data_IF_594593904923
#
_entry.id   IF_594593904923
#
_cell.length_a   1.000
_cell.length_b   1.000
_cell.length_c   1.000
_cell.angle_alpha   90.00
_cell.angle_beta   90.00
_cell.angle_gamma   90.00
#
_symmetry.space_group_name_H-M   'P 1'
#
loop_
_entity.id
_entity.type
_entity.pdbx_description
1 polymer ?
#
# COMPACT_ATOMS: atom_id res chain seq x y z
N UNK A 1 -15.62 -3.93 -26.03
CA UNK A 1 -16.44 -4.34 -24.43
C UNK A 1 -14.95 -3.77 -23.68
N UNK A 2 -15.27 -3.11 -22.39
CA UNK A 2 -14.25 -3.00 -21.45
C UNK A 2 -14.05 -4.57 -20.60
N UNK A 3 -12.95 -4.96 -20.18
CA UNK A 3 -12.54 -5.74 -19.19
C UNK A 3 -13.72 -5.90 -18.44
N UNK A 4 -13.83 -4.44 -17.44
CA UNK A 4 -14.68 -4.48 -16.16
C UNK A 4 -15.77 -5.00 -16.52
N UNK A 5 -16.64 -4.20 -17.60
CA UNK A 5 -17.89 -4.66 -17.90
C UNK A 5 -18.12 -6.26 -18.05
N UNK A 6 -17.01 -7.09 -18.72
CA UNK A 6 -17.53 -8.73 -18.54
C UNK A 6 -17.18 -9.34 -17.66
N UNK A 7 -15.19 -8.95 -16.53
CA UNK A 7 -15.22 -9.61 -15.90
C UNK A 7 -15.03 -8.84 -14.35
N UNK A 8 -15.84 -8.04 -13.88
CA UNK A 8 -15.87 -6.73 -12.76
C UNK A 8 -15.69 -7.57 -11.80
N UNK A 9 -16.97 -8.36 -11.59
CA UNK A 9 -16.97 -9.43 -10.07
C UNK A 9 -15.72 -9.92 -10.45
N UNK A 10 -15.20 -10.68 -11.30
CA UNK A 10 -13.70 -11.26 -10.75
C UNK A 10 -12.95 -10.52 -10.32
N UNK A 11 -12.68 -9.57 -11.35
CA UNK A 11 -11.52 -8.50 -10.88
C UNK A 11 -11.72 -8.14 -9.58
N UNK A 12 -12.89 -7.61 -8.86
CA UNK A 12 -12.92 -7.15 -7.31
C UNK A 12 -12.39 -8.03 -6.50
N UNK A 13 -13.04 -8.91 -6.75
CA UNK A 13 -12.54 -10.60 -6.14
C UNK A 13 -10.90 -10.59 -5.94
N UNK A 14 -10.47 -10.49 -6.76
CA UNK A 14 -8.76 -10.70 -6.97
C UNK A 14 -8.31 -9.59 -6.40
N UNK A 15 -9.00 -8.36 -6.90
CA UNK A 15 -8.12 -7.29 -6.00
C UNK A 15 -8.78 -7.14 -4.67
N UNK A 16 -9.32 -7.69 -3.81
CA UNK A 16 -9.84 -7.62 -2.70
C UNK A 16 -8.68 -9.03 -1.62
N UNK A 17 -8.90 -9.91 -2.76
CA UNK A 17 -7.38 -10.81 -1.96
C UNK A 17 -6.13 -10.31 -2.19
N UNK A 18 -5.74 -9.32 -2.90
CA UNK A 18 -4.49 -8.87 -3.14
C UNK A 18 -4.25 -7.38 -2.02
N UNK A 19 -5.22 -6.28 -1.89
CA UNK A 19 -5.66 -5.72 -0.74
C UNK A 19 -5.24 -6.12 0.49
N UNK A 20 -6.29 -7.45 0.75
CA UNK A 20 -5.77 -8.45 2.43
C UNK A 20 -4.74 -8.93 2.39
N UNK A 21 -3.95 -9.74 1.47
CA UNK A 21 -2.42 -9.88 0.78
C UNK A 21 -1.40 -8.61 1.63
N UNK A 22 -1.68 -7.64 0.95
CA UNK A 22 -1.35 -6.57 1.55
C UNK A 22 -1.09 -5.65 2.54
N UNK A 23 -2.31 -5.89 3.01
CA UNK A 23 -2.87 -5.08 4.50
C UNK A 23 -2.22 -5.90 6.07
N UNK A 24 -2.37 -7.43 5.37
CA UNK A 24 -1.16 -8.29 6.17
C UNK A 24 -0.14 -8.30 6.47
N UNK A 25 0.71 -7.80 4.86
CA UNK A 25 2.38 -7.51 4.69
C UNK A 25 2.32 -6.16 5.80
N UNK A 26 1.50 -5.24 5.54
CA UNK A 26 1.64 -3.82 6.61
C UNK A 26 1.59 -4.24 7.86
N UNK A 27 0.57 -5.12 8.42
CA UNK A 27 0.19 -4.89 9.96
C UNK A 27 1.67 -5.86 10.35
N UNK A 28 2.05 -6.81 9.56
CA UNK A 28 3.02 -7.60 9.85
C UNK A 28 4.65 -6.87 9.76
N UNK A 29 4.84 -5.65 9.15
CA UNK A 29 5.67 -4.53 9.49
C UNK A 29 5.85 -3.91 10.31
N UNK A 30 4.63 -2.71 10.25
CA UNK A 30 4.62 -1.74 11.11
C UNK A 30 4.64 -2.30 12.44
N UNK A 31 3.51 -3.29 12.78
CA UNK A 31 3.24 -3.55 14.48
C UNK A 31 4.46 -3.92 14.62
N UNK A 32 5.13 -4.30 14.05
CA UNK A 32 6.92 -5.04 14.46
C UNK A 32 7.82 -3.33 14.85
N UNK A 33 7.56 -2.42 13.66
CA UNK A 33 8.57 -1.18 13.94
C UNK A 33 7.80 -0.25 15.31
N UNK A 34 6.37 -0.30 15.13
CA UNK A 34 5.80 0.58 16.11
C UNK A 34 5.88 0.42 17.07
N UNK A 35 5.47 -1.14 17.58
CA UNK A 35 5.43 -1.51 18.94
C UNK A 35 6.85 -2.02 19.48
N UNK A 36 7.69 -2.58 18.72
CA UNK A 36 8.97 -2.82 18.75
C UNK A 36 9.71 -2.49 20.48
N UNK A 37 9.81 -1.83 20.26
CA UNK A 37 10.84 -1.15 21.71
C UNK A 37 9.85 -1.18 22.58
N UNK A 38 8.70 -1.12 22.62
CA UNK A 38 7.62 -1.26 24.07
C UNK A 38 7.43 -2.90 24.32
N UNK A 39 7.59 -3.97 23.29
CA UNK A 39 7.86 -5.16 23.83
C UNK A 39 9.08 -5.48 24.24
N UNK A 40 10.54 -4.74 23.59
CA UNK A 40 11.88 -5.11 24.00
C UNK A 40 12.13 -4.46 25.30
N UNK A 41 11.08 -3.15 25.65
CA UNK A 41 11.66 -2.85 26.89
C UNK A 41 10.54 -3.77 27.75
N UNK A 42 10.00 -4.76 27.54
CA UNK A 42 8.97 -5.53 28.28
C UNK A 42 8.09 -4.36 29.06
N UNK A 43 7.62 -3.44 28.74
CA UNK A 43 6.13 -2.45 28.56
C UNK A 43 4.82 -3.21 28.50
N UNK A 44 5.43 -3.99 27.58
CA UNK A 44 4.20 -4.77 26.87
C UNK A 44 4.40 -6.11 26.11
N UNK A 45 3.23 -7.26 26.56
CA UNK A 45 3.50 -8.62 25.86
C UNK A 45 3.28 -7.80 24.69
N UNK A 46 3.76 -9.16 23.97
CA UNK A 46 3.38 -9.00 22.75
C UNK A 46 1.49 -9.30 22.43
N UNK A 47 1.36 -10.07 22.89
CA UNK A 47 0.03 -10.10 22.77
C UNK A 47 -0.96 -8.85 22.90
N UNK A 48 -0.70 -7.99 24.04
CA UNK A 48 -1.43 -6.41 24.19
C UNK A 48 -0.71 -5.86 23.49
N UNK A 49 0.51 -5.68 22.87
CA UNK A 49 1.18 -4.84 21.42
C UNK A 49 -0.11 -5.43 20.37
N UNK A 50 -0.09 -6.17 19.93
CA UNK A 50 -1.00 -6.61 19.06
C UNK A 50 -2.81 -6.13 19.23
N UNK A 51 -2.88 -6.38 19.93
CA UNK A 51 -4.33 -5.72 20.46
C UNK A 51 -4.36 -4.00 20.29
N UNK A 52 -3.22 -3.83 20.83
CA UNK A 52 -3.58 -2.43 20.96
C UNK A 52 -3.00 -1.68 19.04
N UNK A 53 -2.25 -2.20 18.48
CA UNK A 53 -1.75 -1.69 17.66
C UNK A 53 -3.17 -1.82 16.58
N UNK A 54 -4.04 -3.05 16.48
CA UNK A 54 -5.01 -3.70 15.66
C UNK A 54 -6.23 -2.69 16.11
N UNK A 55 -6.35 -1.97 17.09
CA UNK A 55 -7.36 -1.16 17.65
C UNK A 55 -6.88 0.30 17.17
N UNK A 56 -5.65 0.84 17.22
CA UNK A 56 -5.22 1.49 16.62
C UNK A 56 -5.12 2.06 15.05
N UNK A 57 -4.83 1.36 14.56
CA UNK A 57 -4.51 1.01 13.03
C UNK A 57 -6.01 1.02 12.32
N UNK A 58 -6.63 0.14 13.29
CA UNK A 58 -7.99 0.37 12.13
C UNK A 58 -8.99 1.97 12.53
N UNK A 59 -8.98 2.39 13.57
CA UNK A 59 -9.24 4.01 13.66
C UNK A 59 -8.34 4.37 12.86
N UNK A 60 -7.52 4.22 12.66
CA UNK A 60 -6.86 5.54 11.72
C UNK A 60 -7.24 5.37 9.99
N UNK A 61 -6.83 4.01 10.02
CA UNK A 61 -7.84 3.59 8.55
C UNK A 61 -9.34 4.11 8.01
N UNK A 62 -10.11 4.37 9.97
CA UNK A 62 -11.55 4.57 9.15
C UNK A 62 -11.76 6.20 9.57
N UNK A 63 -10.63 6.51 10.35
CA UNK A 63 -10.79 8.02 10.47
C UNK A 63 -9.80 8.59 9.24
N UNK A 64 -8.98 8.24 8.75
CA UNK A 64 -7.67 9.16 7.70
C UNK A 64 -7.54 8.44 6.68
N UNK A 65 -8.26 7.26 6.28
CA UNK A 65 -8.02 6.41 5.07
C UNK A 65 -8.58 7.09 3.85
N UNK A 66 -9.49 7.66 3.78
CA UNK A 66 -10.32 8.59 2.86
C UNK A 66 -8.79 9.40 1.98
N UNK A 67 -8.59 10.08 2.97
CA UNK A 67 -7.62 11.67 2.66
C UNK A 67 -6.35 10.82 2.02
N UNK A 68 -5.84 10.00 2.33
CA UNK A 68 -4.39 9.12 2.01
C UNK A 68 -4.90 8.52 1.24
N UNK A 69 -5.90 7.76 0.62
CA UNK A 69 -6.16 7.15 -0.39
C UNK A 69 -6.28 8.53 -1.96
N UNK A 70 -6.36 9.28 -1.62
CA UNK A 70 -7.48 10.25 -2.55
C UNK A 70 -5.60 11.40 -2.62
N UNK A 71 -4.77 11.22 -1.84
CA UNK A 71 -3.41 11.84 -2.34
C UNK A 71 -2.71 10.47 -3.15
N UNK A 72 -2.98 9.48 -3.15
CA UNK A 72 -2.12 8.47 -3.69
C UNK A 72 -3.03 8.50 -5.25
N UNK A 73 -4.34 8.28 -5.53
CA UNK A 73 -4.52 8.73 -6.30
C UNK A 73 -4.30 10.03 -7.33
N UNK A 74 -4.45 11.11 -6.63
CA UNK A 74 -4.58 12.45 -7.78
C UNK A 74 -2.96 12.69 -7.23
N UNK A 75 -2.02 12.66 -5.88
CA UNK A 75 -1.04 13.17 -6.09
C UNK A 75 0.47 12.82 -6.73
N UNK A 76 0.25 11.57 -7.19
CA UNK A 76 1.59 10.68 -7.72
C UNK A 76 1.60 10.64 -9.35
N UNK A 77 -0.10 10.21 -9.78
CA UNK A 77 -0.15 10.21 -11.23
C UNK A 77 -1.17 10.74 -12.12
N UNK A 78 -0.72 10.80 -13.06
CA UNK A 78 -1.96 11.58 -13.44
C UNK A 78 -2.74 10.71 -14.05
N UNK A 79 -3.88 10.37 -13.47
CA UNK A 79 -5.47 9.50 -13.76
C UNK A 79 -5.74 9.67 -15.34
N UNK A 80 -5.79 11.29 -15.77
CA UNK A 80 -6.73 11.41 -16.75
C UNK A 80 -6.13 10.66 -17.94
N UNK A 81 -4.61 10.24 -17.99
CA UNK A 81 -4.26 9.86 -18.82
C UNK A 81 -4.13 8.25 -19.12
N UNK A 82 -4.62 7.47 -17.66
CA UNK A 82 -4.99 6.02 -18.00
C UNK A 82 -6.46 5.35 -18.02
N UNK A 83 -6.56 4.92 -19.01
CA UNK A 83 -7.76 4.31 -19.11
C UNK A 83 -8.17 3.38 -17.99
N UNK A 84 -10.06 3.57 -17.40
CA UNK A 84 -10.09 2.47 -16.50
C UNK A 84 -9.81 1.12 -16.61
N UNK A 85 -9.83 0.32 -17.64
CA UNK A 85 -9.61 -1.22 -17.65
C UNK A 85 -7.72 -1.43 -17.25
N UNK A 86 -6.78 -0.41 -17.81
CA UNK A 86 -5.21 0.06 -17.14
C UNK A 86 -5.17 0.07 -15.60
N UNK A 87 -6.16 1.26 -14.84
CA UNK A 87 -6.48 1.42 -13.42
C UNK A 87 -6.40 0.60 -12.81
N UNK A 88 -7.81 -0.44 -13.02
CA UNK A 88 -7.84 -1.40 -12.51
C UNK A 88 -6.39 -2.37 -12.49
N UNK A 89 -5.86 -2.89 -13.43
CA UNK A 89 -5.03 -3.97 -13.82
C UNK A 89 -3.77 -2.90 -12.39
N UNK A 90 -3.75 -1.85 -12.94
CA UNK A 90 -2.27 -0.79 -12.81
C UNK A 90 -2.37 -1.28 -10.51
N UNK A 91 -3.42 -0.63 -10.24
CA UNK A 91 -3.73 -0.73 -8.61
C UNK A 91 -3.65 -2.29 -8.41
N UNK A 92 -4.28 -3.69 -8.84
CA UNK A 92 -3.68 -4.80 -8.26
C UNK A 92 -2.33 -5.13 -8.43
N UNK A 93 -1.65 -4.76 -9.47
CA UNK A 93 -0.23 -4.79 -9.90
C UNK A 93 0.53 -4.25 -8.33
N UNK A 94 0.43 -2.88 -7.86
CA UNK A 94 0.24 -2.47 -7.01
C UNK A 94 0.25 -2.79 -5.75
N UNK A 95 -0.93 -3.11 -5.40
CA UNK A 95 -1.02 -4.23 -4.20
C UNK A 95 -0.32 -5.59 -3.83
N UNK A 96 -0.31 -5.75 -4.96
CA UNK A 96 0.09 -7.57 -5.28
C UNK A 96 2.18 -7.32 -5.02
N UNK A 97 2.57 -6.10 -5.71
CA UNK A 97 3.95 -5.61 -5.55
C UNK A 97 4.25 -5.09 -4.18
N UNK A 98 3.75 -4.00 -3.42
CA UNK A 98 4.27 -4.35 -2.44
C UNK A 98 3.92 -4.80 -1.16
N UNK A 99 2.79 -5.88 -1.44
CA UNK A 99 2.78 -7.01 -0.40
C UNK A 99 3.51 -7.85 -0.68
N UNK A 100 3.96 -8.22 -1.84
CA UNK A 100 5.18 -9.16 -2.01
C UNK A 100 6.85 -8.69 -1.19
N UNK A 101 6.71 -7.25 -1.54
CA UNK A 101 8.02 -6.57 -0.96
C UNK A 101 8.15 -6.88 0.45
N UNK A 102 6.98 -6.45 1.30
CA UNK A 102 6.60 -6.61 2.53
C UNK A 102 6.58 -8.00 3.03
N UNK A 103 6.58 -8.86 2.43
CA UNK A 103 6.35 -10.06 2.31
C UNK A 103 7.93 -10.45 3.10
N UNK A 104 8.90 -10.57 1.90
CA UNK A 104 9.80 -10.47 1.69
C UNK A 104 10.92 -9.44 2.33
N UNK A 105 10.41 -8.60 2.76
CA UNK A 105 11.51 -7.95 4.02
C UNK A 105 10.48 -8.21 5.51
N UNK A 106 9.74 -8.52 5.70
CA UNK A 106 9.20 -9.15 7.22
C UNK A 106 9.95 -10.70 7.32
N UNK A 107 10.04 -11.51 6.45
CA UNK A 107 10.34 -12.93 6.24
C UNK A 107 11.96 -12.32 6.77
N UNK A 108 12.81 -10.96 6.39
CA UNK A 108 14.15 -11.24 6.69
C UNK A 108 14.50 -10.38 7.79
N UNK A 109 13.33 -9.93 8.28
CA UNK A 109 13.72 -9.23 9.40
C UNK A 109 13.91 -7.56 9.28
N UNK A 110 13.49 -7.05 7.98
CA UNK A 110 14.12 -5.88 7.34
C UNK A 110 13.02 -4.57 7.99
N UNK A 111 13.33 -3.87 8.78
CA UNK A 111 12.15 -2.68 9.20
C UNK A 111 12.43 -1.71 7.79
N UNK A 112 11.62 -1.86 7.06
CA UNK A 112 10.91 -1.13 5.78
C UNK A 112 10.01 -0.13 5.66
N UNK A 113 9.98 0.84 5.21
CA UNK A 113 8.83 2.17 5.00
C UNK A 113 7.71 1.15 4.67
N UNK A 114 6.95 0.91 4.83
CA UNK A 114 4.90 0.71 3.80
C UNK A 114 5.25 1.82 2.74
N UNK A 115 5.01 3.12 3.16
CA UNK A 115 4.61 4.08 2.40
C UNK A 115 5.39 4.50 1.17
N UNK A 116 6.55 4.52 1.50
CA UNK A 116 7.97 4.10 0.12
C UNK A 116 7.55 3.22 -0.67
N UNK A 117 7.35 1.86 -0.09
CA UNK A 117 6.98 0.34 -0.57
C UNK A 117 5.66 0.84 -1.54
N UNK A 118 4.33 1.06 -1.46
CA UNK A 118 3.81 1.77 -1.64
C UNK A 118 3.83 2.67 -3.16
N UNK A 119 4.29 3.33 -2.61
CA UNK A 119 4.66 4.64 -3.54
C UNK A 119 5.60 4.35 -4.78
N UNK A 120 6.76 3.08 -4.54
CA UNK A 120 7.60 2.73 -5.56
C UNK A 120 6.93 1.67 -6.29
N UNK A 121 5.67 1.62 -5.89
CA UNK A 121 4.87 0.18 -6.94
C UNK A 121 4.18 0.85 -7.65
N UNK A 122 3.42 2.36 -7.26
CA UNK A 122 2.58 3.36 -8.18
C UNK A 122 3.42 3.86 -8.90
N UNK A 123 4.58 4.59 -8.74
CA UNK A 123 5.58 5.04 -9.41
C UNK A 123 6.09 3.70 -10.69
N UNK A 124 6.23 2.72 -10.33
CA UNK A 124 6.91 1.75 -11.13
C UNK A 124 5.86 0.97 -11.85
N UNK A 125 4.50 0.94 -11.40
CA UNK A 125 3.10 0.85 -12.42
C UNK A 125 3.55 2.60 -13.49
N UNK A 126 3.19 3.31 -13.20
CA UNK A 126 2.43 4.36 -13.80
C UNK A 126 3.84 4.27 -14.88
N UNK A 127 5.26 4.44 -15.12
CA UNK A 127 5.93 4.90 -15.69
C UNK A 127 6.56 3.40 -16.46
N UNK A 128 5.91 2.34 -15.89
CA UNK A 128 6.44 1.29 -17.07
C UNK A 128 4.81 0.64 -18.09
N UNK A 129 3.45 0.97 -17.06
CA UNK A 129 2.11 0.57 -17.66
C UNK A 129 1.78 2.13 -18.75
N UNK A 130 2.16 3.14 -18.21
CA UNK A 130 1.76 4.43 -19.35
C UNK A 130 3.03 5.18 -19.60
N UNK A 131 3.16 5.77 -18.72
CA UNK A 131 4.54 6.44 -19.33
C UNK A 131 5.19 7.24 -18.16
N UNK A 132 6.62 7.82 -18.19
CA UNK A 132 7.07 8.23 -17.17
C UNK A 132 6.91 9.85 -17.03
N UNK A 133 6.12 10.53 -18.00
CA UNK A 133 5.48 11.51 -17.94
C UNK A 133 4.09 11.52 -17.39
N UNK A 134 3.79 10.57 -17.05
CA UNK A 134 2.21 10.34 -16.07
C UNK A 134 2.61 10.39 -14.80
N UNK A 135 3.69 10.47 -14.35
CA UNK A 135 4.39 10.19 -13.25
C UNK A 135 4.56 12.07 -12.18
N UNK A 136 4.22 12.45 -11.31
CA UNK A 136 4.59 13.40 -10.63
C UNK A 136 5.71 13.25 -9.93
N UNK A 137 7.05 13.92 -10.51
CA UNK A 137 8.33 13.66 -10.09
C UNK A 137 8.24 14.85 -8.78
N UNK A 138 8.02 15.78 -9.22
CA UNK A 138 8.10 16.99 -8.19
C UNK A 138 7.45 16.85 -6.79
N UNK A 139 6.26 15.68 -6.57
CA UNK A 139 5.26 14.91 -5.43
C UNK A 139 6.32 14.00 -4.73
N UNK A 140 7.31 13.47 -5.63
CA UNK A 140 8.07 12.18 -5.36
C UNK A 140 9.10 12.67 -4.15
N UNK A 141 9.76 13.85 -4.63
CA UNK A 141 10.87 14.44 -4.05
C UNK A 141 10.98 14.62 -2.67
N UNK A 142 9.94 15.42 -2.33
CA UNK A 142 9.55 15.43 -0.55
C UNK A 142 9.17 14.27 -0.11
N UNK A 143 8.51 12.74 -0.27
CA UNK A 143 8.17 11.72 0.35
C UNK A 143 9.43 11.03 0.17
N UNK A 144 10.42 10.90 -0.59
CA UNK A 144 11.67 10.20 -0.79
C UNK A 144 12.66 10.98 0.36
N UNK A 145 12.83 12.28 0.80
CA UNK A 145 13.30 13.13 2.01
C UNK A 145 12.82 12.75 3.59
N UNK A 146 11.36 12.36 3.47
CA UNK A 146 11.11 12.71 4.36
C UNK A 146 11.05 11.10 5.32
#
# INVERSE_FOLDING_TARGET
>A
MSMISEYGTLLLLIACAFAFFMAWGVGANDVANAMGTSVGSRALTIKQAIFVAMIFEFCGAYLAGGEVTETIKNGIVDADRISPDLMVLGMMSELLAAGTWLLIASSKGWPVSTTHSIIGAVVGFAAVGVSTDAVHWNAIGPIVAS
#
